data_IF_444351364114
#
_entry.id   IF_444351364114
#
_cell.length_a   1.000
_cell.length_b   1.000
_cell.length_c   1.000
_cell.angle_alpha   90.00
_cell.angle_beta   90.00
_cell.angle_gamma   90.00
#
_symmetry.space_group_name_H-M   'P 1'
#
loop_
_entity.id
_entity.type
_entity.pdbx_description
1 polymer ?
#
# COMPACT_ATOMS: atom_id res chain seq x y z
N UNK A 1 -21.19 -11.54 9.15
CA UNK A 1 -21.41 -12.86 9.08
C UNK A 1 -20.14 -13.77 7.83
N UNK A 2 -20.25 -12.82 6.58
CA UNK A 2 -19.63 -13.82 5.38
C UNK A 2 -17.81 -13.98 5.73
N UNK A 3 -17.51 -12.76 6.75
CA UNK A 3 -16.06 -12.59 6.63
C UNK A 3 -15.52 -13.61 7.75
N UNK A 4 -16.32 -13.91 8.70
CA UNK A 4 -16.49 -15.25 9.76
C UNK A 4 -16.52 -16.39 9.58
N UNK A 5 -17.26 -16.50 8.57
CA UNK A 5 -17.75 -18.01 7.71
C UNK A 5 -16.31 -18.27 7.09
N UNK A 6 -15.51 -17.83 6.30
CA UNK A 6 -14.65 -17.63 5.20
C UNK A 6 -13.47 -18.39 6.34
N UNK A 7 -13.40 -17.26 7.35
CA UNK A 7 -12.18 -17.85 8.53
C UNK A 7 -12.64 -18.75 9.18
N UNK A 8 -13.83 -19.32 9.59
CA UNK A 8 -13.87 -20.60 9.95
C UNK A 8 -13.51 -22.25 8.87
N UNK A 9 -14.30 -21.68 7.83
CA UNK A 9 -13.84 -22.54 6.61
C UNK A 9 -11.86 -22.86 6.31
N UNK A 10 -11.14 -22.30 6.71
CA UNK A 10 -10.12 -21.46 6.54
C UNK A 10 -8.96 -21.56 7.76
N UNK A 11 -9.16 -21.76 9.25
CA UNK A 11 -8.14 -22.49 9.92
C UNK A 11 -8.94 -23.15 10.72
N UNK A 12 -9.80 -23.59 10.60
CA UNK A 12 -10.66 -24.99 11.18
C UNK A 12 -9.57 -26.61 10.64
N UNK A 13 -9.43 -27.01 11.69
CA UNK A 13 -8.24 -28.13 11.26
C UNK A 13 -9.64 -29.83 11.01
N UNK A 14 -10.63 -29.58 11.93
CA UNK A 14 -11.21 -30.43 11.61
C UNK A 14 -12.90 -30.31 11.41
N UNK A 15 -13.58 -31.22 10.87
CA UNK A 15 -14.71 -30.86 11.33
C UNK A 15 -15.82 -30.45 12.75
N UNK A 16 -15.14 -31.31 13.41
CA UNK A 16 -15.53 -31.16 14.91
C UNK A 16 -15.86 -29.45 15.20
N UNK A 17 -14.22 -28.40 14.80
CA UNK A 17 -14.25 -27.72 15.29
C UNK A 17 -14.74 -26.65 14.06
N UNK A 18 -14.80 -26.90 13.05
CA UNK A 18 -15.78 -26.03 12.18
C UNK A 18 -17.09 -25.79 12.36
N UNK A 19 -17.71 -27.31 12.68
CA UNK A 19 -19.08 -26.69 13.14
C UNK A 19 -19.60 -26.32 14.57
N UNK A 20 -18.50 -26.29 15.64
CA UNK A 20 -18.54 -25.89 16.70
C UNK A 20 -18.26 -24.16 16.91
N UNK A 21 -17.92 -23.54 15.54
CA UNK A 21 -17.02 -22.46 15.51
C UNK A 21 -18.80 -21.71 14.74
N UNK A 22 -19.57 -22.77 13.31
CA UNK A 22 -20.60 -22.52 12.47
C UNK A 22 -21.63 -21.95 14.37
N UNK A 23 -22.21 -23.08 15.00
CA UNK A 23 -22.72 -22.61 15.88
C UNK A 23 -22.63 -21.41 16.55
N UNK A 24 -21.64 -20.88 17.23
CA UNK A 24 -20.80 -20.00 17.53
C UNK A 24 -20.95 -18.34 16.28
N UNK A 25 -21.04 -18.38 15.36
CA UNK A 25 -21.54 -17.98 14.42
C UNK A 25 -22.75 -18.08 14.24
N UNK A 26 -23.87 -18.45 14.41
CA UNK A 26 -25.07 -18.26 14.23
C UNK A 26 -25.69 -17.79 15.84
N UNK A 27 -25.09 -17.99 16.92
CA UNK A 27 -25.30 -17.56 18.05
C UNK A 27 -25.30 -16.56 18.12
N UNK A 28 -23.61 -15.82 17.53
CA UNK A 28 -23.50 -14.14 17.35
C UNK A 28 -24.32 -13.60 16.65
N UNK A 29 -24.91 -14.11 15.13
CA UNK A 29 -25.40 -13.65 14.47
C UNK A 29 -27.17 -13.55 14.82
N UNK A 30 -27.37 -13.79 16.11
CA UNK A 30 -28.82 -14.27 16.45
C UNK A 30 -29.04 -13.11 17.75
N UNK A 31 -27.55 -12.90 18.23
CA UNK A 31 -27.94 -12.05 18.95
C UNK A 31 -27.49 -10.52 18.25
N UNK A 32 -27.21 -10.39 17.61
CA UNK A 32 -26.98 -9.36 16.52
C UNK A 32 -28.27 -9.06 15.75
N UNK A 33 -29.07 -9.62 15.42
CA UNK A 33 -30.90 -9.82 15.30
C UNK A 33 -30.63 -10.87 14.10
N UNK A 34 -29.67 -11.03 13.16
CA UNK A 34 -29.80 -11.67 11.55
C UNK A 34 -30.52 -12.86 12.11
N UNK A 35 -31.60 -12.66 10.97
CA UNK A 35 -32.31 -14.49 10.87
C UNK A 35 -31.26 -15.49 10.51
N UNK A 36 -31.59 -16.45 11.13
CA UNK A 36 -30.68 -17.63 11.14
C UNK A 36 -30.77 -18.29 9.70
N UNK A 37 -32.23 -17.95 8.92
CA UNK A 37 -32.17 -18.27 7.39
C UNK A 37 -30.72 -18.09 6.40
N UNK A 38 -31.04 -16.74 7.01
CA UNK A 38 -29.54 -15.71 6.31
C UNK A 38 -28.60 -16.43 6.62
N UNK A 39 -28.01 -16.75 7.92
CA UNK A 39 -26.98 -17.51 8.38
C UNK A 39 -26.82 -18.39 7.49
N UNK A 40 -27.63 -19.39 7.62
CA UNK A 40 -27.50 -20.42 7.35
C UNK A 40 -27.48 -20.89 5.46
N UNK A 41 -27.99 -19.87 4.78
CA UNK A 41 -27.48 -19.87 3.38
C UNK A 41 -26.46 -19.07 3.40
N UNK A 42 -25.39 -18.68 4.05
CA UNK A 42 -23.94 -17.79 3.82
C UNK A 42 -23.19 -18.99 4.04
N UNK A 43 -23.46 -19.51 5.28
CA UNK A 43 -22.75 -20.92 5.30
C UNK A 43 -22.69 -22.07 4.67
N UNK A 44 -24.13 -22.13 3.90
CA UNK A 44 -24.11 -23.27 2.83
C UNK A 44 -23.30 -22.98 1.26
N UNK A 45 -23.79 -21.97 1.04
CA UNK A 45 -22.76 -21.09 -0.33
C UNK A 45 -21.64 -21.18 -0.28
N UNK A 46 -21.12 -20.95 1.12
CA UNK A 46 -19.42 -20.52 1.35
C UNK A 46 -18.69 -21.97 1.50
N UNK A 47 -19.44 -22.77 2.18
CA UNK A 47 -19.25 -24.34 2.63
C UNK A 47 -18.92 -25.17 0.79
N UNK A 48 -20.18 -24.78 -0.24
CA UNK A 48 -20.12 -25.60 -1.37
C UNK A 48 -18.85 -24.43 -2.26
N UNK A 49 -18.24 -23.45 -2.28
CA UNK A 49 -17.08 -22.72 -2.88
C UNK A 49 -16.59 -23.12 -2.09
N UNK A 50 -16.07 -23.56 -1.10
CA UNK A 50 -14.69 -24.34 -0.15
C UNK A 50 -14.60 -25.07 -0.81
N UNK A 51 -15.67 -26.18 -0.80
CA UNK A 51 -15.37 -27.39 -1.47
C UNK A 51 -15.22 -27.75 -2.92
N UNK A 52 -15.45 -26.92 -4.13
CA UNK A 52 -15.42 -26.64 -5.18
C UNK A 52 -13.89 -26.46 -5.28
N UNK A 53 -13.79 -25.12 -4.47
CA UNK A 53 -12.05 -24.93 -4.75
C UNK A 53 -11.13 -25.78 -4.32
N UNK A 54 -11.28 -26.48 -3.59
CA UNK A 54 -10.51 -27.69 -3.35
C UNK A 54 -10.39 -29.07 -4.15
N UNK A 55 -11.59 -29.11 -4.75
CA UNK A 55 -11.50 -30.11 -6.01
C UNK A 55 -11.07 -29.42 -7.23
N UNK A 56 -10.62 -28.36 -7.53
CA UNK A 56 -10.33 -28.10 -8.76
C UNK A 56 -8.38 -27.71 -8.61
N UNK A 57 -8.15 -27.78 -7.45
CA UNK A 57 -6.65 -28.06 -7.23
C UNK A 57 -5.67 -29.30 -7.16
N UNK A 58 -6.55 -30.27 -7.94
CA UNK A 58 -6.05 -31.37 -8.23
C UNK A 58 -5.75 -31.26 -9.32
N UNK A 59 -4.20 -30.96 -9.90
CA UNK A 59 -3.22 -31.48 -10.63
C UNK A 59 -3.56 -30.98 -12.40
N UNK A 60 -4.27 -30.00 -12.59
CA UNK A 60 -3.82 -29.21 -13.69
C UNK A 60 -2.46 -29.28 -13.65
N UNK A 61 -1.30 -29.92 -14.59
CA UNK A 61 -0.37 -29.26 -14.96
C UNK A 61 -0.28 -28.14 -15.36
N UNK A 62 0.24 -26.90 -14.48
CA UNK A 62 0.28 -25.76 -14.91
C UNK A 62 1.50 -25.32 -16.02
N UNK A 63 0.49 -25.93 -17.23
CA UNK A 63 1.43 -25.25 -18.54
C UNK A 63 1.60 -23.92 -18.42
N UNK A 64 2.61 -23.53 -17.74
CA UNK A 64 3.76 -22.64 -17.86
C UNK A 64 4.21 -22.63 -19.24
N UNK A 65 3.05 -21.62 -19.86
CA UNK A 65 3.59 -21.18 -21.56
C UNK A 65 4.91 -20.07 -21.40
N UNK A 66 6.41 -20.60 -21.00
CA UNK A 66 7.53 -19.62 -21.27
C UNK A 66 7.34 -18.65 -21.98
N UNK A 67 6.53 -17.75 -21.77
CA UNK A 67 6.26 -16.58 -22.75
C UNK A 67 6.83 -15.51 -22.08
N UNK A 68 7.93 -15.35 -22.58
CA UNK A 68 8.75 -14.02 -21.80
C UNK A 68 7.97 -12.72 -21.87
N UNK A 69 7.88 -12.77 -20.43
CA UNK A 69 6.69 -11.58 -19.65
C UNK A 69 7.61 -10.15 -19.63
N UNK A 70 6.80 -9.17 -20.46
CA UNK A 70 7.62 -7.94 -20.40
C UNK A 70 6.24 -6.78 -19.64
N UNK A 71 6.99 -6.36 -18.63
CA UNK A 71 5.71 -4.87 -17.89
C UNK A 71 5.86 -3.61 -18.93
N UNK A 72 4.54 -3.31 -18.97
CA UNK A 72 4.35 -2.20 -19.85
C UNK A 72 3.63 -0.64 -19.01
N UNK A 73 4.33 0.21 -18.36
CA UNK A 73 3.77 1.41 -17.88
C UNK A 73 2.83 2.15 -19.09
N UNK A 74 1.61 2.10 -18.59
CA UNK A 74 0.65 3.24 -19.56
C UNK A 74 0.07 4.18 -18.71
N UNK A 75 -0.49 5.56 -18.62
CA UNK A 75 -1.02 6.50 -18.25
C UNK A 75 -2.30 6.22 -18.70
N UNK A 76 -3.29 6.12 -17.47
CA UNK A 76 -4.73 6.25 -17.71
C UNK A 76 -5.35 7.04 -18.18
N UNK A 77 -5.90 7.34 -19.31
CA UNK A 77 -6.49 8.21 -20.16
C UNK A 77 -7.69 7.39 -20.39
N UNK A 78 -8.37 6.87 -19.50
CA UNK A 78 -10.39 5.89 -19.38
C UNK A 78 -10.05 5.43 -20.49
N UNK A 79 -10.99 5.46 -21.76
CA UNK A 79 -11.19 4.86 -22.82
C UNK A 79 -10.24 4.63 -23.70
N UNK A 80 -9.56 5.52 -24.01
CA UNK A 80 -8.37 5.86 -24.96
C UNK A 80 -7.27 4.62 -24.55
N UNK A 81 -7.09 4.51 -23.49
CA UNK A 81 -5.76 3.35 -22.64
C UNK A 81 -6.26 1.99 -22.77
N UNK A 82 -8.03 1.94 -22.85
CA UNK A 82 -8.20 0.53 -22.95
C UNK A 82 -8.03 0.40 -24.59
N UNK A 83 -7.93 1.01 -25.23
CA UNK A 83 -8.29 1.07 -26.81
C UNK A 83 -6.73 0.32 -27.43
N UNK A 84 -5.93 1.46 -26.58
CA UNK A 84 -4.58 1.79 -27.63
C UNK A 84 -3.47 -0.05 -26.18
N UNK A 85 -3.87 -0.43 -25.17
CA UNK A 85 -3.80 -1.64 -24.39
C UNK A 85 -4.19 -2.85 -25.47
N UNK A 86 -5.46 -2.75 -25.90
CA UNK A 86 -5.75 -3.63 -26.88
C UNK A 86 -4.95 -4.26 -28.34
N UNK A 87 -5.03 -2.73 -28.79
CA UNK A 87 -4.07 -2.58 -29.69
C UNK A 87 -2.65 -3.10 -29.90
N UNK A 88 -2.01 -2.95 -28.80
CA UNK A 88 -0.85 -3.27 -28.36
C UNK A 88 -0.76 -4.99 -28.61
N UNK A 89 -1.61 -5.28 -27.31
CA UNK A 89 -1.99 -6.56 -27.44
C UNK A 89 -2.18 -7.28 -28.35
N UNK A 90 -2.87 -7.15 -29.78
CA UNK A 90 -3.41 -7.62 -30.05
C UNK A 90 -2.17 -8.16 -31.41
N UNK A 91 -1.31 -7.01 -31.68
CA UNK A 91 -0.48 -6.67 -32.42
C UNK A 91 1.01 -7.40 -31.81
N UNK A 92 0.89 -7.73 -30.56
CA UNK A 92 1.90 -8.21 -30.34
C UNK A 92 1.23 -10.07 -29.94
N UNK A 93 0.37 -10.03 -30.29
CA UNK A 93 -0.02 -11.75 -30.04
C UNK A 93 0.01 -11.98 -31.74
N UNK A 94 -0.02 -10.96 -32.65
CA UNK A 94 -0.18 -11.48 -34.43
C UNK A 94 1.76 -11.71 -34.26
N UNK A 95 2.66 -10.51 -34.25
CA UNK A 95 3.60 -10.47 -34.38
C UNK A 95 4.61 -11.29 -33.52
N UNK A 96 4.66 -11.36 -32.08
CA UNK A 96 5.36 -12.11 -30.91
C UNK A 96 4.76 -12.80 -30.32
N UNK A 97 3.84 -14.31 -30.71
CA UNK A 97 3.31 -15.03 -29.82
C UNK A 97 3.71 -15.42 -28.45
N UNK A 98 5.15 -15.85 -28.41
CA UNK A 98 6.19 -16.35 -27.17
C UNK A 98 6.46 -14.95 -26.72
N UNK A 99 5.85 -13.76 -26.69
CA UNK A 99 5.76 -12.36 -26.07
C UNK A 99 4.09 -12.50 -24.78
N UNK A 100 4.57 -12.16 -23.91
CA UNK A 100 3.38 -11.93 -22.78
C UNK A 100 3.51 -10.79 -22.35
N UNK A 101 2.53 -9.65 -22.33
CA UNK A 101 2.82 -8.29 -22.32
C UNK A 101 1.87 -7.65 -21.54
N UNK A 102 2.35 -7.28 -20.17
CA UNK A 102 1.73 -7.02 -19.03
C UNK A 102 1.58 -5.46 -19.06
N UNK A 103 0.32 -5.10 -18.83
CA UNK A 103 -0.02 -3.68 -18.69
C UNK A 103 -0.03 -3.16 -17.26
N UNK A 104 0.95 -2.45 -16.67
CA UNK A 104 -0.14 -1.39 -15.50
C UNK A 104 -0.56 0.28 -15.81
N UNK A 105 -1.84 0.55 -15.31
CA UNK A 105 -1.81 2.00 -15.50
C UNK A 105 -1.76 2.67 -14.53
N UNK A 106 -0.84 3.80 -15.00
CA UNK A 106 -0.37 4.57 -13.70
C UNK A 106 -1.72 5.79 -13.99
N UNK A 107 -1.97 6.30 -12.77
CA UNK A 107 -2.90 7.20 -12.55
C UNK A 107 -2.40 8.48 -12.94
N UNK A 108 -3.05 9.77 -13.13
CA UNK A 108 -2.93 11.02 -14.00
C UNK A 108 -1.94 11.54 -11.95
N UNK A 109 -1.58 12.12 -12.29
CA UNK A 109 -0.17 12.93 -11.00
C UNK A 109 -1.84 13.64 -10.11
N UNK A 110 -1.81 13.86 -8.61
CA UNK A 110 -2.35 14.08 -8.00
C UNK A 110 -2.13 15.61 -8.49
N UNK A 111 -3.56 16.59 -8.00
CA UNK A 111 -3.49 17.50 -7.71
C UNK A 111 -2.34 18.25 -6.95
N UNK A 112 -1.85 17.74 -5.68
CA UNK A 112 -0.45 17.96 -5.03
C UNK A 112 0.58 17.89 -5.84
N UNK A 113 0.70 17.47 -6.68
CA UNK A 113 1.94 17.55 -7.66
C UNK A 113 2.04 18.73 -8.31
N UNK A 114 0.83 19.60 -8.54
CA UNK A 114 0.83 20.66 -9.49
C UNK A 114 0.96 21.96 -7.79
N UNK A 115 0.27 21.61 -6.99
CA UNK A 115 0.16 22.73 -5.78
C UNK A 115 0.95 22.25 -4.18
N UNK A 116 2.29 22.34 -4.12
CA UNK A 116 2.74 22.76 -2.82
C UNK A 116 1.75 23.13 -1.69
N UNK A 117 1.46 22.01 -1.21
CA UNK A 117 0.32 22.24 0.04
C UNK A 117 0.83 22.94 1.28
N UNK A 118 1.89 23.36 1.24
CA UNK A 118 2.61 24.06 2.33
C UNK A 118 3.50 25.16 1.69
N UNK A 119 3.64 25.96 1.77
CA UNK A 119 5.04 27.52 1.51
C UNK A 119 6.16 26.58 2.16
N UNK A 120 7.11 26.91 0.98
CA UNK A 120 8.57 26.32 1.79
C UNK A 120 9.11 27.03 2.84
N UNK A 121 9.71 26.05 3.67
CA UNK A 121 9.62 26.77 5.16
C UNK A 121 11.46 26.91 5.12
N UNK A 122 11.81 28.21 5.40
CA UNK A 122 13.96 28.33 4.92
C UNK A 122 14.44 27.49 6.10
N UNK A 123 15.57 26.95 5.94
CA UNK A 123 16.18 26.36 6.23
C UNK A 123 16.39 26.58 8.13
N UNK A 124 16.21 27.91 8.11
CA UNK A 124 16.62 28.49 9.57
C UNK A 124 15.39 28.56 10.28
N UNK A 125 14.17 28.17 9.80
CA UNK A 125 12.87 28.17 10.43
C UNK A 125 12.17 27.02 10.71
N UNK A 126 13.50 26.13 10.12
CA UNK A 126 12.95 24.72 10.55
C UNK A 126 13.25 24.20 11.75
N UNK A 127 12.37 23.55 12.20
CA UNK A 127 12.15 22.56 13.54
C UNK A 127 12.90 20.76 13.34
N UNK A 128 13.19 20.45 14.43
CA UNK A 128 13.49 18.55 14.35
C UNK A 128 14.97 18.92 13.17
N UNK A 129 15.88 19.93 13.14
CA UNK A 129 16.95 19.66 12.30
C UNK A 129 18.42 19.49 13.52
N UNK A 130 19.67 18.88 12.50
CA UNK A 130 20.53 19.11 12.93
C UNK A 130 20.82 20.41 12.67
N UNK A 131 22.33 21.26 13.80
CA UNK A 131 22.65 22.44 14.05
C UNK A 131 23.97 22.27 14.26
N UNK A 132 25.14 23.17 14.08
CA UNK A 132 26.47 23.05 14.18
C UNK A 132 26.71 24.76 14.07
N UNK A 133 26.93 24.89 15.55
CA UNK A 133 27.88 26.04 16.01
C UNK A 133 29.41 26.22 15.95
N UNK A 134 30.07 27.10 15.07
CA UNK A 134 31.38 26.58 15.16
C UNK A 134 31.93 28.04 15.95
N UNK A 135 33.44 27.81 17.12
CA UNK A 135 33.41 29.02 17.83
C UNK A 135 34.17 29.53 16.92
N UNK A 136 34.21 31.39 17.18
CA UNK A 136 34.64 32.28 16.13
C UNK A 136 36.36 32.46 17.29
N UNK A 137 36.52 32.10 17.93
CA UNK A 137 38.04 32.31 18.99
C UNK A 137 38.72 30.69 19.01
N UNK A 138 38.54 30.10 18.42
CA UNK A 138 39.10 28.57 18.51
C UNK A 138 38.29 27.87 17.26
N UNK A 139 39.43 26.89 17.35
CA UNK A 139 38.77 25.51 16.14
C UNK A 139 37.90 24.31 16.52
N UNK A 140 37.31 24.73 17.73
CA UNK A 140 36.02 24.33 18.21
C UNK A 140 35.34 24.28 17.40
N UNK A 141 33.72 22.95 17.58
CA UNK A 141 32.93 23.09 16.81
C UNK A 141 31.76 22.31 18.31
N UNK A 142 30.43 23.11 18.16
CA UNK A 142 29.25 22.57 18.48
C UNK A 142 28.41 21.77 17.87
N UNK A 143 27.85 20.55 17.60
CA UNK A 143 26.62 20.14 16.96
C UNK A 143 25.44 19.29 17.92
N UNK A 144 24.81 20.23 17.73
CA UNK A 144 23.45 19.91 18.39
C UNK A 144 22.24 19.49 17.71
N UNK A 145 21.21 18.78 18.24
CA UNK A 145 19.93 18.56 17.99
C UNK A 145 18.70 19.50 18.34
N UNK A 146 17.98 20.06 17.83
CA UNK A 146 16.90 20.98 18.29
C UNK A 146 15.20 20.23 17.78
N UNK A 147 14.09 20.28 18.90
CA UNK A 147 12.82 20.29 18.37
C UNK A 147 12.13 21.66 18.44
N UNK A 148 12.93 22.59 18.71
CA UNK A 148 12.75 23.88 18.37
C UNK A 148 12.82 24.26 16.80
N UNK A 149 12.69 25.82 16.39
CA UNK A 149 12.96 26.33 15.24
C UNK A 149 14.62 26.72 15.65
N UNK A 150 15.24 26.12 14.37
CA UNK A 150 16.79 26.56 14.12
C UNK A 150 17.19 27.53 14.54
N UNK A 151 16.70 29.15 14.17
CA UNK A 151 16.73 29.83 14.63
C UNK A 151 16.51 30.68 16.12
N UNK A 152 15.79 30.12 16.81
CA UNK A 152 15.53 30.08 18.15
C UNK A 152 16.94 29.39 18.97
N UNK A 153 17.27 28.47 18.34
CA UNK A 153 18.23 27.52 19.25
C UNK A 153 19.53 28.31 19.23
N UNK A 154 19.50 28.53 18.00
CA UNK A 154 21.18 29.31 17.44
C UNK A 154 21.21 30.50 18.43
N UNK A 155 19.98 31.35 18.74
CA UNK A 155 19.93 32.67 19.43
C UNK A 155 20.27 32.23 21.18
N UNK A 156 19.92 31.07 21.68
CA UNK A 156 20.00 30.41 22.65
C UNK A 156 21.03 30.16 23.07
N UNK A 157 21.93 30.05 22.19
CA UNK A 157 23.24 29.73 22.32
C UNK A 157 24.19 30.96 21.92
N UNK A 158 23.27 31.82 21.50
CA UNK A 158 24.68 33.04 21.27
C UNK A 158 24.98 33.23 20.06
N UNK A 159 24.55 32.50 19.08
CA UNK A 159 25.19 32.28 17.94
C UNK A 159 25.03 33.56 16.83
N UNK A 160 26.21 34.04 16.29
CA UNK A 160 25.97 35.56 15.51
C UNK A 160 24.87 35.30 14.51
N UNK A 161 24.43 36.30 14.56
CA UNK A 161 22.89 36.49 13.28
C UNK A 161 23.31 36.03 11.48
N UNK A 162 24.84 36.14 11.58
CA UNK A 162 25.28 35.63 10.19
C UNK A 162 25.23 34.00 9.53
N UNK A 163 24.67 33.43 11.16
CA UNK A 163 25.33 32.19 11.32
C UNK A 163 23.64 31.15 11.01
N UNK A 164 23.05 32.03 11.00
CA UNK A 164 21.31 31.43 10.91
C UNK A 164 21.38 30.77 9.11
N UNK A 165 21.82 31.47 8.66
CA UNK A 165 21.37 30.49 6.95
C UNK A 165 22.31 29.04 6.58
N UNK A 166 23.40 29.11 7.09
CA UNK A 166 24.55 28.22 6.54
C UNK A 166 24.60 26.58 7.58
N UNK A 167 23.69 26.78 9.13
CA UNK A 167 24.15 26.35 9.84
C UNK A 167 22.50 24.75 10.34
N UNK A 168 21.87 24.90 9.53
CA UNK A 168 20.85 24.30 9.84
C UNK A 168 20.89 23.42 8.99
N UNK A 169 20.65 21.90 9.27
CA UNK A 169 20.71 20.68 8.09
C UNK A 169 19.96 19.49 8.28
N UNK A 170 19.08 18.62 7.40
CA UNK A 170 18.27 17.97 7.32
C UNK A 170 19.07 16.90 8.11
#
# INVERSE_FOLDING_TARGET
>A
IVSMVNRALNICSTYKHLEDEFNEIRRIGLLNNYPLSFIDTIIGIKLSQHRNKTFTKIDTPIIENDKKKIYVEIPFIQSSTIGLKNKIKHLTNKLKPDLDIQFFFKPPSSTQAFFQNKDPIVKHMKSDVVYYVKCNDCTHSYIGKTERQCIRRLNEHGAPKTAYQQQCNH
#
